data_IF_422199865913
#
_entry.id   IF_422199865913
#
_cell.length_a   1.000
_cell.length_b   1.000
_cell.length_c   1.000
_cell.angle_alpha   90.00
_cell.angle_beta   90.00
_cell.angle_gamma   90.00
#
_symmetry.space_group_name_H-M   'P 1'
#
loop_
_entity.id
_entity.type
_entity.pdbx_description
1 polymer ?
#
# COMPACT_ATOMS: atom_id res chain seq x y z
N UNK A 1 -3.70 -19.43 53.28
CA UNK A 1 -3.99 -18.89 51.78
C UNK A 1 -5.27 -17.95 51.98
N UNK A 2 -5.25 -16.77 52.44
CA UNK A 2 -6.57 -15.82 52.30
C UNK A 2 -7.30 -15.91 50.96
N UNK A 3 -8.47 -15.74 51.20
CA UNK A 3 -10.17 -15.92 49.62
C UNK A 3 -8.72 -14.15 49.48
N UNK A 4 -8.84 -13.63 50.28
CA UNK A 4 -8.16 -12.30 49.47
C UNK A 4 -6.68 -12.30 49.01
N UNK A 5 -6.03 -12.96 49.09
CA UNK A 5 -4.98 -13.52 48.56
C UNK A 5 -4.78 -14.31 47.30
N UNK A 6 -5.85 -15.04 47.21
CA UNK A 6 -6.45 -16.10 46.21
C UNK A 6 -6.59 -14.70 44.73
N UNK A 7 -7.75 -13.83 45.27
CA UNK A 7 -8.43 -12.46 44.40
C UNK A 7 -7.02 -11.56 44.24
N UNK A 8 -6.33 -11.21 45.02
CA UNK A 8 -5.20 -10.15 44.15
C UNK A 8 -4.46 -11.26 43.12
N UNK A 9 -4.21 -12.37 43.64
CA UNK A 9 -2.56 -13.55 42.84
C UNK A 9 -3.67 -13.72 41.62
N UNK A 10 -5.15 -13.69 41.02
CA UNK A 10 -5.84 -13.82 39.88
C UNK A 10 -5.97 -12.41 39.58
N UNK A 11 -5.88 -11.26 39.91
CA UNK A 11 -6.66 -9.73 39.19
C UNK A 11 -5.22 -9.54 38.42
N UNK A 12 -3.80 -9.88 39.91
CA UNK A 12 -2.60 -9.94 39.06
C UNK A 12 -2.61 -11.07 37.54
N UNK A 13 -2.57 -12.03 37.46
CA UNK A 13 -2.46 -12.98 36.03
C UNK A 13 -3.72 -12.75 35.31
N UNK A 14 -4.52 -11.95 35.91
CA UNK A 14 -5.78 -11.33 34.35
C UNK A 14 -5.20 -10.00 34.00
N UNK A 15 -4.11 -9.35 34.82
CA UNK A 15 -4.11 -8.00 34.15
C UNK A 15 -2.74 -8.57 33.49
N UNK A 16 -1.34 -9.23 33.34
CA UNK A 16 -0.80 -9.75 32.77
C UNK A 16 -1.02 -10.38 31.49
N UNK A 17 -2.36 -11.08 31.51
CA UNK A 17 -2.86 -11.39 30.30
C UNK A 17 -3.53 -10.51 29.21
N UNK A 18 -3.66 -9.43 30.03
CA UNK A 18 -4.55 -8.68 29.66
C UNK A 18 -3.60 -7.76 28.23
N UNK A 19 -1.70 -7.04 29.09
CA UNK A 19 -0.92 -6.41 28.58
C UNK A 19 -0.84 -7.09 27.44
N UNK A 20 -0.44 -8.76 27.86
CA UNK A 20 -0.36 -9.59 26.40
C UNK A 20 -0.90 -9.45 25.35
N UNK A 21 -2.39 -9.74 25.81
CA UNK A 21 -3.23 -9.55 24.36
C UNK A 21 -2.95 -8.25 23.81
N UNK A 22 -2.91 -7.02 24.51
CA UNK A 22 -2.51 -5.39 23.96
C UNK A 22 -1.62 -5.75 23.15
N UNK A 23 -0.53 -6.06 23.59
CA UNK A 23 0.86 -6.37 22.94
C UNK A 23 0.45 -6.66 21.35
N UNK A 24 -0.23 -8.23 21.42
CA UNK A 24 -0.33 -8.89 20.33
C UNK A 24 -1.15 -8.25 19.63
N UNK A 25 -2.43 -7.37 19.68
CA UNK A 25 -3.05 -6.74 19.07
C UNK A 25 -2.51 -5.81 18.30
N UNK A 26 -1.54 -4.87 18.91
CA UNK A 26 -0.67 -3.88 18.51
C UNK A 26 0.40 -4.67 17.82
N UNK A 27 1.26 -5.30 17.71
CA UNK A 27 1.66 -6.06 16.57
C UNK A 27 1.14 -6.89 15.71
N UNK A 28 -0.01 -7.02 15.26
CA UNK A 28 -1.13 -7.80 14.67
C UNK A 28 -1.74 -6.38 13.96
N UNK A 29 -2.30 -5.14 14.41
CA UNK A 29 -2.01 -3.94 13.67
C UNK A 29 -1.31 -3.48 12.72
N UNK A 30 0.25 -3.49 13.35
CA UNK A 30 1.63 -3.42 12.72
C UNK A 30 1.56 -4.30 11.40
N UNK A 31 1.53 -5.41 11.81
CA UNK A 31 1.97 -6.13 10.34
C UNK A 31 0.83 -6.26 9.75
N UNK A 32 -0.79 -6.11 10.25
CA UNK A 32 -1.69 -5.78 8.85
C UNK A 32 -2.22 -4.46 8.13
N UNK A 33 -1.06 -3.27 9.01
CA UNK A 33 -0.64 -2.11 8.19
C UNK A 33 1.05 -2.33 7.17
N UNK A 34 1.65 -3.14 7.83
CA UNK A 34 2.37 -3.26 6.76
C UNK A 34 2.45 -4.12 5.61
N UNK A 35 1.34 -5.61 5.86
CA UNK A 35 1.27 -6.50 4.90
C UNK A 35 -0.05 -6.12 4.16
N UNK A 36 -1.11 -4.84 4.44
CA UNK A 36 -2.02 -4.34 3.71
C UNK A 36 -1.10 -3.44 2.56
N UNK A 37 0.51 -2.99 3.19
CA UNK A 37 1.22 -1.73 2.10
C UNK A 37 2.02 -3.11 1.36
N UNK A 38 1.40 -4.21 1.09
CA UNK A 38 1.66 -4.98 -0.53
C UNK A 38 0.76 -3.90 -1.52
N UNK A 39 1.31 -3.19 -1.83
CA UNK A 39 0.45 -2.63 -3.12
C UNK A 39 -0.52 -3.69 -3.88
N UNK A 40 -2.04 -2.96 -3.61
CA UNK A 40 -3.09 -3.61 -4.24
C UNK A 40 -2.70 -3.14 -5.79
N UNK A 41 -1.89 -4.31 -6.33
CA UNK A 41 -1.50 -3.84 -7.80
C UNK A 41 -3.34 -4.09 -8.89
N UNK A 42 -3.51 -3.18 -9.14
CA UNK A 42 -4.76 -3.09 -10.08
C UNK A 42 -4.53 -3.41 -11.23
N UNK A 43 -5.51 -3.98 -12.15
CA UNK A 43 -5.41 -4.07 -13.44
C UNK A 43 -5.58 -2.79 -14.09
N UNK A 44 -4.97 -2.41 -14.90
CA UNK A 44 -4.85 -0.82 -15.65
C UNK A 44 -6.52 -0.56 -15.89
N UNK A 45 -7.58 -1.67 -16.64
CA UNK A 45 -8.84 -1.55 -17.04
C UNK A 45 -9.96 -0.78 -15.63
N UNK A 46 -9.55 -1.21 -14.28
CA UNK A 46 -10.20 -0.32 -13.95
C UNK A 46 -9.16 0.89 -12.71
N UNK A 47 -7.38 0.83 -12.77
CA UNK A 47 -6.64 1.86 -12.31
C UNK A 47 -6.86 3.16 -13.30
N UNK A 48 -7.09 3.39 -14.01
CA UNK A 48 -6.76 4.93 -15.04
C UNK A 48 -8.12 5.34 -14.28
N UNK A 49 -9.27 5.24 -13.91
CA UNK A 49 -10.14 5.93 -13.12
C UNK A 49 -9.84 6.61 -11.37
N UNK A 50 -9.07 5.21 -11.13
CA UNK A 50 -8.29 6.13 -9.29
C UNK A 50 -7.45 6.74 -9.92
N UNK A 51 -6.94 6.87 -11.05
CA UNK A 51 -5.26 7.79 -11.34
C UNK A 51 -6.30 9.45 -11.39
N UNK A 52 -7.14 9.26 -11.83
CA UNK A 52 -8.34 10.32 -12.52
C UNK A 52 -7.41 10.81 -13.78
N UNK A 53 -7.43 9.86 -14.80
CA UNK A 53 -7.18 9.95 -15.81
C UNK A 53 -8.80 9.47 -16.87
N UNK A 54 -8.74 10.65 -17.57
CA UNK A 54 -10.08 11.07 -18.74
C UNK A 54 -10.38 9.22 -18.98
N UNK A 55 -9.63 8.56 -19.59
CA UNK A 55 -9.87 7.46 -20.18
C UNK A 55 -8.66 6.46 -20.06
N UNK A 56 -8.94 5.33 -20.35
CA UNK A 56 -7.74 4.37 -20.54
C UNK A 56 -6.37 4.51 -21.12
N UNK A 57 -6.87 4.97 -22.40
CA UNK A 57 -5.59 5.35 -23.34
C UNK A 57 -4.64 6.85 -23.37
N UNK A 58 -5.24 7.42 -22.27
CA UNK A 58 -4.26 8.63 -21.61
C UNK A 58 -3.55 7.74 -20.50
N UNK A 59 -4.01 6.90 -19.57
CA UNK A 59 -3.24 6.59 -18.48
C UNK A 59 -2.17 5.67 -19.32
N UNK A 60 -2.78 4.67 -20.09
CA UNK A 60 -2.02 3.21 -20.99
C UNK A 60 -0.57 4.43 -21.68
N UNK A 61 -0.98 5.69 -22.52
CA UNK A 61 0.15 6.70 -22.80
C UNK A 61 1.14 7.09 -22.09
N UNK A 62 0.54 7.53 -20.85
CA UNK A 62 1.39 7.52 -19.35
C UNK A 62 2.51 6.63 -19.40
N UNK A 63 2.23 5.07 -19.00
CA UNK A 63 2.60 4.13 -19.48
C UNK A 63 3.84 3.98 -20.17
N UNK A 64 3.26 3.85 -21.44
CA UNK A 64 3.98 3.47 -22.57
C UNK A 64 5.16 4.84 -22.81
N UNK A 65 4.94 6.07 -22.21
CA UNK A 65 5.83 7.22 -22.19
C UNK A 65 7.21 6.84 -21.05
N UNK A 66 7.03 5.65 -20.24
CA UNK A 66 7.88 5.69 -19.41
C UNK A 66 7.77 6.63 -18.16
N UNK A 67 6.15 7.61 -18.13
CA UNK A 67 6.27 8.51 -16.62
C UNK A 67 5.59 7.74 -15.48
N UNK A 68 5.66 6.23 -15.71
CA UNK A 68 5.76 4.85 -14.58
C UNK A 68 6.92 4.66 -14.30
N UNK A 69 7.53 3.94 -13.93
CA UNK A 69 8.85 3.29 -13.66
C UNK A 69 8.58 1.37 -13.75
N UNK A 70 8.33 0.76 -14.73
CA UNK A 70 8.21 -0.78 -14.42
C UNK A 70 9.33 -1.41 -13.06
N UNK A 71 8.39 -2.15 -12.40
CA UNK A 71 8.48 -2.66 -11.46
C UNK A 71 8.68 -2.03 -9.58
N UNK A 72 8.56 -0.80 -10.17
CA UNK A 72 8.23 0.42 -8.81
C UNK A 72 6.59 0.63 -8.63
N UNK A 73 5.94 1.68 -9.77
CA UNK A 73 4.91 1.87 -9.96
C UNK A 73 3.61 1.17 -10.74
N UNK A 74 4.72 -0.20 -11.69
CA UNK A 74 3.87 -0.51 -12.44
C UNK A 74 4.59 -1.93 -12.78
N UNK A 75 3.69 -3.21 -12.88
CA UNK A 75 4.36 -4.50 -13.41
C UNK A 75 3.30 -4.81 -14.51
N UNK A 76 4.18 -5.61 -15.85
CA UNK A 76 3.44 -5.98 -16.74
C UNK A 76 3.54 -7.34 -16.09
N UNK A 77 2.54 -8.52 -16.27
CA UNK A 77 2.16 -9.36 -15.99
C UNK A 77 1.91 -10.22 -16.92
N UNK A 78 2.34 -9.86 -18.43
CA UNK A 78 1.45 -10.50 -19.39
C UNK A 78 2.02 -12.09 -19.44
N UNK A 79 0.98 -13.18 -20.06
CA UNK A 79 1.94 -14.20 -20.18
C UNK A 79 3.26 -14.20 -21.35
N UNK A 80 3.81 -15.67 -21.06
CA UNK A 80 5.51 -15.61 -22.16
C UNK A 80 4.71 -15.42 -23.52
N UNK A 81 3.79 -16.15 -23.90
CA UNK A 81 3.30 -16.12 -25.16
C UNK A 81 2.33 -14.98 -25.80
N UNK A 82 2.21 -14.31 -24.86
CA UNK A 82 1.36 -13.19 -25.71
C UNK A 82 2.20 -11.47 -25.55
N UNK A 83 2.33 -10.91 -27.15
CA UNK A 83 2.56 -9.53 -27.78
C UNK A 83 1.83 -8.71 -27.15
N UNK A 84 0.58 -8.98 -26.69
CA UNK A 84 0.12 -7.41 -25.50
C UNK A 84 0.50 -7.60 -23.61
N UNK A 85 0.67 -6.37 -23.36
CA UNK A 85 0.71 -6.23 -22.42
C UNK A 85 -0.29 -6.34 -21.44
N UNK A 86 0.05 -7.27 -20.08
CA UNK A 86 -1.12 -6.97 -18.73
C UNK A 86 -0.67 -6.27 -18.36
N UNK A 87 -0.89 -4.89 -17.99
CA UNK A 87 -0.60 -3.73 -17.19
C UNK A 87 -1.26 -3.97 -15.79
N UNK A 88 -0.48 -4.07 -14.79
CA UNK A 88 -1.01 -3.83 -13.25
C UNK A 88 0.15 -2.90 -12.61
N UNK A 89 -0.98 -1.38 -11.52
CA UNK A 89 -0.36 -0.75 -10.83
C UNK A 89 -0.89 -0.66 -9.96
N UNK A 90 -0.11 0.14 -9.23
CA UNK A 90 0.00 0.27 -7.51
C UNK A 90 0.13 1.86 -7.34
N UNK A 91 -1.67 2.32 -7.39
CA UNK A 91 -1.95 3.40 -7.36
C UNK A 91 -1.50 4.97 -6.41
N UNK A 92 -0.90 4.33 -5.34
CA UNK A 92 -0.42 4.94 -4.38
C UNK A 92 0.80 5.10 -4.57
N UNK A 93 1.75 4.82 -5.14
CA UNK A 93 3.25 4.54 -5.98
C UNK A 93 3.27 5.95 -6.54
N UNK A 94 1.89 5.48 -7.65
CA UNK A 94 1.86 5.99 -9.15
C UNK A 94 1.13 7.88 -8.60
N UNK A 95 0.64 7.63 -7.67
CA UNK A 95 0.40 9.61 -6.82
C UNK A 95 1.23 9.95 -6.67
N UNK A 96 2.12 9.42 -5.46
CA UNK A 96 3.31 9.95 -4.95
C UNK A 96 4.20 10.47 -5.62
N UNK A 97 4.68 9.12 -6.95
CA UNK A 97 5.19 10.26 -8.36
C UNK A 97 5.34 11.41 -8.87
N UNK A 98 3.72 11.03 -9.43
CA UNK A 98 2.83 12.40 -10.05
C UNK A 98 3.20 13.62 -9.00
N UNK A 99 2.64 13.69 -7.36
CA UNK A 99 3.20 14.23 -6.72
C UNK A 99 5.31 14.75 -6.70
N UNK A 100 5.81 14.12 -7.03
CA UNK A 100 7.14 14.26 -6.94
C UNK A 100 7.44 15.14 -8.16
N UNK A 101 7.39 14.49 -9.41
CA UNK A 101 7.05 15.17 -10.79
C UNK A 101 6.78 16.61 -10.28
N UNK A 102 6.07 17.12 -9.98
CA UNK A 102 5.23 18.11 -10.39
C UNK A 102 5.77 19.03 -9.88
N UNK A 103 6.18 18.91 -8.03
CA UNK A 103 7.40 19.32 -7.48
C UNK A 103 8.52 20.12 -8.51
N UNK A 104 9.25 19.09 -8.38
CA UNK A 104 9.91 19.06 -9.79
C UNK A 104 10.55 20.04 -10.69
N UNK A 105 9.10 19.99 -11.65
CA UNK A 105 8.28 20.83 -12.80
C UNK A 105 8.24 22.64 -11.97
N UNK A 106 8.10 22.59 -10.72
CA UNK A 106 7.80 23.66 -10.16
C UNK A 106 9.16 24.31 -9.65
N UNK A 107 9.64 23.55 -9.13
CA UNK A 107 11.25 24.43 -8.72
C UNK A 107 12.08 24.95 -10.07
N UNK A 108 11.81 24.35 -11.09
CA UNK A 108 11.99 24.68 -12.12
C UNK A 108 11.90 25.81 -13.02
N UNK A 109 10.48 26.47 -12.36
CA UNK A 109 10.41 27.27 -13.12
C UNK A 109 11.07 28.95 -12.17
N UNK A 110 11.16 28.23 -11.21
CA UNK A 110 11.01 29.57 -10.28
C UNK A 110 12.34 29.95 -9.78
N UNK A 111 14.09 29.63 -10.76
CA UNK A 111 15.61 29.26 -10.99
C UNK A 111 16.04 29.72 -11.77
#
# INVERSE_FOLDING_TARGET
>A
MDTRELLEELFGQLNARLDTIESKVQALHTRLNGELATPKLIKLNEAWKRLGYKNYDACLYKIRSGHYRVGKEIVDRRSPSSSRPDWYVDIEKCQARDRTLAGKRAGMKTA
#
